data_IF_485731644652
#
_entry.id   IF_485731644652
#
_cell.length_a   1.000
_cell.length_b   1.000
_cell.length_c   1.000
_cell.angle_alpha   90.00
_cell.angle_beta   90.00
_cell.angle_gamma   90.00
#
_symmetry.space_group_name_H-M   'P 1'
#
loop_
_entity.id
_entity.type
_entity.pdbx_description
1 polymer ?
#
# COMPACT_ATOMS: atom_id res chain seq x y z
N UNK A 1 24.27 -2.50 17.45
CA UNK A 1 23.38 -1.71 16.15
C UNK A 1 23.58 -3.08 15.17
N UNK A 2 22.35 -3.98 15.27
CA UNK A 2 22.98 -5.17 14.14
C UNK A 2 22.43 -4.60 12.81
N UNK A 3 23.24 -5.52 11.71
CA UNK A 3 22.09 -4.62 10.50
C UNK A 3 20.76 -5.75 9.98
N UNK A 4 20.27 -6.62 11.03
CA UNK A 4 19.41 -7.47 10.08
C UNK A 4 18.33 -7.47 11.17
N UNK A 5 17.73 -6.22 11.83
CA UNK A 5 16.20 -6.24 12.45
C UNK A 5 15.49 -5.66 11.12
N UNK A 6 15.54 -6.31 9.86
CA UNK A 6 14.77 -6.09 8.63
C UNK A 6 13.08 -6.11 9.26
N UNK A 7 12.51 -5.51 10.02
CA UNK A 7 11.14 -5.14 10.08
C UNK A 7 10.61 -5.72 9.06
N UNK A 8 9.54 -7.10 9.66
CA UNK A 8 8.73 -8.04 8.48
C UNK A 8 7.88 -7.34 7.86
N UNK A 9 8.56 -7.58 6.14
CA UNK A 9 8.18 -6.44 5.33
C UNK A 9 6.62 -6.11 5.62
N UNK A 10 6.03 -5.29 6.08
CA UNK A 10 4.28 -5.11 6.29
C UNK A 10 4.17 -5.27 4.95
N UNK A 11 3.08 -5.24 4.47
CA UNK A 11 2.61 -5.77 2.89
C UNK A 11 2.73 -4.46 2.39
N UNK A 12 3.73 -3.66 1.81
CA UNK A 12 3.46 -2.19 1.34
C UNK A 12 3.57 -2.68 -0.13
N UNK A 13 2.62 -1.71 -0.87
CA UNK A 13 2.78 -2.16 -2.15
C UNK A 13 4.09 -1.44 -2.58
N UNK A 14 4.27 -2.48 -3.88
CA UNK A 14 5.29 -2.19 -4.43
C UNK A 14 5.94 -0.98 -4.99
N UNK A 15 6.86 -0.18 -5.11
CA UNK A 15 7.59 1.10 -5.61
C UNK A 15 7.30 1.06 -7.15
N UNK A 16 6.98 0.12 -7.64
CA UNK A 16 7.04 0.26 -9.48
C UNK A 16 5.64 -0.79 -9.53
N UNK A 17 4.15 -0.59 -8.42
CA UNK A 17 3.19 -0.59 -9.12
C UNK A 17 2.23 0.68 -9.86
N UNK A 18 1.89 0.09 -10.70
CA UNK A 18 1.17 1.38 -11.89
C UNK A 18 0.49 1.99 -10.95
N UNK A 19 -0.77 1.34 -10.62
CA UNK A 19 -1.65 1.87 -9.97
C UNK A 19 -1.06 3.22 -8.53
N UNK A 20 -0.31 2.71 -7.87
CA UNK A 20 0.21 3.69 -6.63
C UNK A 20 1.03 4.46 -7.60
N UNK A 21 1.61 4.76 -8.71
CA UNK A 21 2.53 5.86 -9.53
C UNK A 21 1.05 6.56 -9.96
N UNK A 22 0.20 5.86 -10.28
CA UNK A 22 -0.97 6.75 -10.55
C UNK A 22 -2.05 7.60 -9.76
N UNK A 23 -2.01 6.96 -8.72
CA UNK A 23 -2.64 7.84 -7.62
C UNK A 23 -1.77 8.71 -6.64
N UNK A 24 -0.55 8.42 -6.71
CA UNK A 24 0.43 9.59 -6.31
C UNK A 24 0.82 10.57 -7.45
N UNK A 25 0.73 10.53 -8.54
CA UNK A 25 1.05 11.20 -9.37
C UNK A 25 -0.63 12.29 -9.65
N UNK A 26 -1.36 11.51 -9.44
CA UNK A 26 -2.44 12.52 -9.90
C UNK A 26 -3.16 13.58 -8.50
N UNK A 27 -2.64 13.26 -7.50
CA UNK A 27 -2.68 13.87 -6.00
C UNK A 27 -1.49 15.13 -5.77
N UNK A 28 -0.12 14.93 -6.67
CA UNK A 28 0.55 15.69 -6.88
C UNK A 28 0.29 16.60 -8.13
N UNK A 29 -0.62 16.20 -9.09
CA UNK A 29 -0.91 17.04 -10.14
C UNK A 29 -2.13 18.20 -9.86
N UNK A 30 -3.15 17.23 -9.01
CA UNK A 30 -3.64 18.26 -8.54
C UNK A 30 -3.36 19.33 -7.53
N UNK A 31 -2.69 19.17 -6.83
CA UNK A 31 -1.93 20.40 -6.18
C UNK A 31 -1.52 21.52 -7.05
N UNK A 32 -0.87 20.82 -7.64
CA UNK A 32 0.12 21.76 -8.79
C UNK A 32 -1.11 22.81 -9.99
N UNK A 33 -2.12 21.82 -9.97
CA UNK A 33 -3.03 23.01 -11.22
C UNK A 33 -4.01 23.52 -9.96
N UNK A 34 -3.76 23.71 -8.79
CA UNK A 34 -4.58 24.03 -7.80
C UNK A 34 -6.29 23.93 -8.07
N UNK A 35 -5.89 22.37 -8.23
CA UNK A 35 -7.89 22.07 -7.93
C UNK A 35 -7.70 21.07 -6.65
N UNK A 36 -7.08 20.95 -5.93
CA UNK A 36 -6.83 20.86 -4.32
C UNK A 36 -6.01 21.17 -3.32
N UNK A 37 -6.22 21.03 -2.38
CA UNK A 37 -5.32 21.85 -1.29
C UNK A 37 -4.64 20.25 -0.93
N UNK A 38 -3.32 20.69 -0.44
CA UNK A 38 -2.31 19.81 0.02
C UNK A 38 -2.82 18.68 1.07
N UNK A 39 -3.71 19.19 2.34
CA UNK A 39 -4.98 18.43 2.71
C UNK A 39 -5.66 17.37 2.22
N UNK A 40 -6.32 17.54 0.92
CA UNK A 40 -7.13 17.19 0.17
C UNK A 40 -6.37 15.72 -0.58
N UNK A 41 -4.85 16.44 -1.03
CA UNK A 41 -4.61 16.01 -1.95
C UNK A 41 -3.85 14.28 -0.71
N UNK A 42 -3.36 14.45 -0.37
CA UNK A 42 -2.80 13.68 1.34
C UNK A 42 -3.97 12.93 1.43
N UNK A 43 -5.30 13.41 1.73
CA UNK A 43 -6.13 12.55 1.67
C UNK A 43 -6.75 11.20 0.89
N UNK A 44 -6.92 12.05 -0.04
CA UNK A 44 -6.63 11.15 -1.60
C UNK A 44 -6.07 10.20 -1.62
N UNK A 45 -4.40 10.47 -1.40
CA UNK A 45 -3.63 9.77 -1.54
C UNK A 45 -3.64 8.46 -0.60
N UNK A 46 -4.32 8.95 0.38
CA UNK A 46 -4.15 7.61 1.76
C UNK A 46 -5.04 6.65 1.22
N UNK A 47 -6.40 7.49 0.85
CA UNK A 47 -8.05 6.74 0.92
C UNK A 47 -7.66 5.73 -0.40
N UNK A 48 -7.16 5.86 -1.21
CA UNK A 48 -7.32 5.10 -2.30
C UNK A 48 -6.17 4.06 -2.23
N UNK A 49 -4.53 4.76 -1.72
CA UNK A 49 -3.36 3.38 -1.54
C UNK A 49 -4.52 2.79 -0.66
N UNK A 50 -5.14 2.93 0.54
CA UNK A 50 -5.56 1.66 1.11
C UNK A 50 -6.23 0.78 0.69
N UNK A 51 -7.41 1.35 0.01
CA UNK A 51 -8.63 0.37 -1.30
C UNK A 51 -7.44 -0.30 -2.03
N UNK A 52 -6.73 0.30 -2.70
CA UNK A 52 -6.16 -0.61 -3.65
C UNK A 52 -5.59 -1.70 -3.08
N UNK A 53 -4.42 -1.25 -2.21
CA UNK A 53 -4.19 -1.92 -1.06
C UNK A 53 -4.53 -3.10 -1.05
N UNK A 54 -5.59 -3.06 -0.23
CA UNK A 54 -7.14 -3.66 0.33
C UNK A 54 -7.28 -5.38 -0.92
N UNK A 55 -7.88 -4.31 -2.05
CA UNK A 55 -7.92 -5.10 -3.14
C UNK A 55 -6.66 -6.09 -3.28
N UNK A 56 -5.94 -5.80 -3.60
CA UNK A 56 -4.72 -6.30 -3.92
C UNK A 56 -4.11 -7.76 -2.75
N UNK A 57 -4.46 -7.27 -1.33
CA UNK A 57 -4.29 -7.85 -0.12
C UNK A 57 -5.26 -9.24 -0.30
N UNK A 58 -6.41 -9.13 -0.70
CA UNK A 58 -7.50 -10.31 -0.90
C UNK A 58 -7.95 -10.70 -2.36
N UNK A 59 -7.12 -10.19 -3.70
CA UNK A 59 -6.76 -11.38 -4.51
C UNK A 59 -5.72 -12.19 -4.28
N UNK A 60 -4.07 -11.68 -4.06
CA UNK A 60 -3.09 -12.10 -4.03
C UNK A 60 -2.85 -12.84 -3.10
N UNK A 61 -3.92 -12.57 -1.78
CA UNK A 61 -3.55 -13.97 -0.32
C UNK A 61 -4.94 -14.54 0.20
N UNK A 62 -5.33 -15.33 -0.58
CA UNK A 62 -6.00 -16.27 0.33
C UNK A 62 -5.35 -17.08 1.48
N UNK A 63 -4.64 -16.73 2.41
CA UNK A 63 -4.08 -17.32 3.98
C UNK A 63 -3.04 -17.34 3.68
N UNK A 64 -1.81 -16.20 2.71
CA UNK A 64 -0.44 -16.64 3.50
C UNK A 64 0.36 -15.12 2.84
N UNK A 65 0.61 -14.32 3.52
CA UNK A 65 1.88 -13.74 3.41
C UNK A 65 2.74 -13.76 2.01
N UNK A 66 1.47 -12.77 1.14
CA UNK A 66 2.29 -11.78 0.45
C UNK A 66 3.04 -10.57 0.91
N UNK A 67 4.08 -10.73 0.71
CA UNK A 67 5.06 -9.92 1.14
C UNK A 67 5.55 -9.26 2.65
N UNK A 68 4.50 -10.13 3.38
CA UNK A 68 4.74 -10.76 4.89
C UNK A 68 5.64 -11.60 5.18
N UNK A 69 6.12 -11.75 6.46
CA UNK A 69 6.77 -13.21 6.86
C UNK A 69 6.16 -13.85 7.84
N UNK A 70 5.18 -13.42 8.17
CA UNK A 70 3.70 -13.91 9.78
C UNK A 70 2.94 -15.10 9.01
N UNK A 71 3.78 -16.37 9.19
CA UNK A 71 3.42 -17.65 9.14
C UNK A 71 1.44 -17.90 9.58
N UNK A 72 0.95 -18.32 8.06
CA UNK A 72 -0.19 -18.44 7.97
C UNK A 72 -1.02 -19.07 9.10
N UNK A 73 -1.50 -18.97 10.41
CA UNK A 73 -2.15 -19.68 11.13
C UNK A 73 -2.92 -20.92 10.28
N UNK A 74 -2.38 -22.18 10.37
CA UNK A 74 -2.82 -23.54 9.46
C UNK A 74 -3.63 -24.48 10.63
N UNK A 75 -4.93 -23.58 11.33
CA UNK A 75 -5.50 -24.00 12.22
C UNK A 75 -6.77 -23.99 11.78
N UNK A 76 -7.70 -24.80 11.12
CA UNK A 76 -9.21 -24.65 10.61
C UNK A 76 -9.30 -26.37 10.54
N UNK A 77 -8.97 -27.06 12.15
CA UNK A 77 -9.66 -27.90 12.23
C UNK A 77 -11.56 -27.78 12.28
#
# INVERSE_FOLDING_TARGET
>A
MTPDSQMPSPPFPSTDNAVLGLIVGGAIESVRSGEATVEEAILHAAVHGWYEGHVQGEDECPGCDFRGGLAKDSARG
#
